data_IF_708846868463
#
_entry.id   IF_708846868463
#
_cell.length_a   1.000
_cell.length_b   1.000
_cell.length_c   1.000
_cell.angle_alpha   90.00
_cell.angle_beta   90.00
_cell.angle_gamma   90.00
#
_symmetry.space_group_name_H-M   'P 1'
#
loop_
_entity.id
_entity.type
_entity.pdbx_description
1 polymer ?
#
# COMPACT_ATOMS: atom_id res chain seq x y z
N UNK A 1 -12.91 25.05 -1.87
CA UNK A 1 -14.44 24.81 -1.91
C UNK A 1 -14.78 25.11 -0.40
N UNK A 2 -15.56 25.86 -0.64
CA UNK A 2 -16.51 26.63 0.25
C UNK A 2 -15.50 26.38 1.68
N UNK A 3 -14.31 27.00 1.36
CA UNK A 3 -13.43 26.70 2.94
C UNK A 3 -12.38 25.26 3.07
N UNK A 4 -13.46 24.35 2.24
CA UNK A 4 -12.31 22.97 2.58
C UNK A 4 -11.55 23.16 1.93
N UNK A 5 -10.34 22.29 2.56
CA UNK A 5 -9.00 21.93 2.03
C UNK A 5 -8.70 20.64 1.98
N UNK A 6 -8.36 20.07 0.70
CA UNK A 6 -8.26 17.97 0.89
C UNK A 6 -6.46 18.49 0.60
N UNK A 7 -6.26 17.19 0.88
CA UNK A 7 -5.18 16.76 1.05
C UNK A 7 -4.62 15.28 0.05
N UNK A 8 -3.22 15.29 -0.51
CA UNK A 8 -3.27 13.88 -0.96
C UNK A 8 -1.83 14.14 -1.18
N UNK A 9 -1.23 12.71 -0.94
CA UNK A 9 0.60 12.96 -1.56
C UNK A 9 0.57 11.56 -2.16
N UNK A 10 1.73 11.79 -2.81
CA UNK A 10 2.39 11.44 -4.20
C UNK A 10 3.71 10.33 -3.23
N UNK A 11 3.29 9.00 -3.38
CA UNK A 11 4.27 7.99 -2.80
C UNK A 11 4.96 7.26 -3.72
N UNK A 12 5.44 8.27 -5.36
CA UNK A 12 6.18 8.00 -6.09
C UNK A 12 7.89 8.33 -5.53
N UNK A 13 8.56 7.57 -6.09
CA UNK A 13 10.78 7.66 -5.56
C UNK A 13 11.16 8.76 -6.47
N UNK A 14 12.43 9.15 -6.25
CA UNK A 14 12.53 9.55 -6.93
C UNK A 14 13.10 9.07 -8.44
N UNK A 15 13.79 7.33 -8.38
CA UNK A 15 13.77 6.98 -9.55
C UNK A 15 13.09 6.47 -9.98
N UNK A 16 13.12 5.39 -10.91
CA UNK A 16 12.10 4.94 -11.66
C UNK A 16 12.49 3.19 -11.64
N UNK A 17 13.05 2.83 -10.30
CA UNK A 17 13.27 1.36 -9.95
C UNK A 17 12.35 0.43 -8.87
N UNK A 18 11.38 1.12 -8.85
CA UNK A 18 10.09 0.04 -8.42
C UNK A 18 8.89 0.35 -9.31
N UNK A 19 8.83 1.57 -9.98
CA UNK A 19 7.12 1.64 -10.74
C UNK A 19 8.03 2.40 -12.08
N UNK A 20 7.31 2.75 -12.70
CA UNK A 20 7.50 3.50 -13.89
C UNK A 20 7.67 5.35 -13.35
N UNK A 21 6.81 5.38 -12.58
CA UNK A 21 6.68 6.79 -12.24
C UNK A 21 7.12 7.33 -10.51
N UNK A 22 7.82 8.60 -11.42
CA UNK A 22 8.89 9.04 -10.58
C UNK A 22 7.97 10.54 -10.17
N UNK A 23 9.03 11.06 -8.44
CA UNK A 23 8.09 12.71 -8.45
C UNK A 23 8.35 13.43 -9.36
N UNK A 24 9.62 13.56 -10.35
CA UNK A 24 9.15 14.10 -11.60
C UNK A 24 8.31 14.17 -12.72
N UNK A 25 8.11 13.04 -13.00
CA UNK A 25 6.96 12.83 -13.73
C UNK A 25 5.53 12.90 -13.08
N UNK A 26 5.67 12.18 -11.99
CA UNK A 26 4.31 12.59 -11.37
C UNK A 26 3.63 14.57 -11.43
N UNK A 27 5.20 14.96 -10.88
CA UNK A 27 4.33 16.33 -11.26
C UNK A 27 4.80 17.14 -12.67
N UNK A 28 5.11 16.33 -13.74
CA UNK A 28 4.99 16.89 -14.97
C UNK A 28 3.52 16.34 -15.28
N UNK A 29 2.58 15.83 -14.80
CA UNK A 29 1.56 15.27 -14.62
C UNK A 29 0.79 15.92 -13.94
N UNK A 30 0.46 16.58 -13.21
CA UNK A 30 -0.33 17.17 -12.73
C UNK A 30 -0.23 18.17 -13.57
N UNK A 31 1.08 19.12 -12.79
CA UNK A 31 1.48 20.42 -13.67
C UNK A 31 0.33 20.63 -15.07
N UNK A 32 0.26 19.31 -16.34
CA UNK A 32 0.34 19.92 -17.77
C UNK A 32 -0.94 19.80 -18.13
N UNK A 33 -1.80 18.74 -17.05
CA UNK A 33 -2.81 17.83 -17.75
C UNK A 33 -3.83 17.47 -16.94
N UNK A 34 -3.18 16.92 -15.62
CA UNK A 34 -4.58 16.78 -14.43
C UNK A 34 -4.76 17.68 -13.97
N UNK A 35 -4.08 18.65 -13.25
CA UNK A 35 -4.92 20.03 -12.74
C UNK A 35 -5.52 20.82 -13.39
N UNK A 36 -5.25 20.95 -14.95
CA UNK A 36 -5.60 21.81 -15.56
C UNK A 36 -7.28 21.21 -16.06
N UNK A 37 -7.10 19.76 -16.44
CA UNK A 37 -8.58 19.24 -16.46
C UNK A 37 -9.68 19.04 -15.27
N UNK A 38 -9.20 18.95 -14.16
CA UNK A 38 -9.63 19.12 -12.71
C UNK A 38 -10.61 20.53 -12.90
N UNK A 39 -9.55 21.67 -13.08
CA UNK A 39 -10.36 22.91 -12.74
C UNK A 39 -11.63 23.25 -13.83
N UNK A 40 -11.35 22.63 -14.74
CA UNK A 40 -12.59 22.80 -15.98
C UNK A 40 -13.64 21.93 -15.40
N UNK A 41 -14.10 21.60 -14.59
CA UNK A 41 -14.99 21.07 -13.91
C UNK A 41 -15.78 20.72 -12.28
N UNK A 42 -16.37 20.95 -12.09
CA UNK A 42 -17.12 20.69 -10.08
C UNK A 42 -17.25 18.92 -10.34
N UNK A 43 -17.27 18.49 -9.35
CA UNK A 43 -17.48 16.84 -8.65
C UNK A 43 -17.95 16.84 -7.79
N UNK A 44 -19.07 16.24 -7.86
CA UNK A 44 -20.56 15.95 -6.28
C UNK A 44 -19.76 14.77 -5.99
N UNK A 45 -18.92 13.35 -6.37
CA UNK A 45 -18.36 12.36 -6.17
C UNK A 45 -16.84 12.13 -6.64
N UNK A 46 -15.67 11.78 -5.65
CA UNK A 46 -14.61 11.53 -5.95
C UNK A 46 -14.51 10.56 -7.35
N UNK A 47 -15.12 9.91 -7.63
CA UNK A 47 -15.27 8.85 -8.48
C UNK A 47 -15.36 9.15 -10.01
N UNK A 48 -16.37 10.54 -9.63
CA UNK A 48 -16.04 11.37 -11.33
C UNK A 48 -14.80 11.76 -12.06
N UNK A 49 -14.24 11.66 -10.99
CA UNK A 49 -12.51 12.09 -11.51
C UNK A 49 -11.83 10.88 -12.50
N UNK A 50 -12.61 9.85 -12.39
CA UNK A 50 -11.61 8.76 -14.06
C UNK A 50 -12.39 9.11 -15.23
N UNK A 51 -13.72 9.56 -14.95
CA UNK A 51 -13.75 10.47 -16.77
C UNK A 51 -13.49 11.83 -16.53
N UNK A 52 -13.15 12.04 -15.91
CA UNK A 52 -11.82 13.44 -16.11
C UNK A 52 -10.98 13.29 -16.72
N UNK A 53 -10.06 12.19 -16.32
CA UNK A 53 -8.84 11.78 -16.67
C UNK A 53 -8.71 10.38 -17.65
N UNK A 54 -9.76 10.31 -17.98
CA UNK A 54 -9.69 8.97 -18.98
C UNK A 54 -8.69 9.34 -20.38
N UNK A 55 -8.55 10.07 -20.26
CA UNK A 55 -7.65 10.67 -21.61
C UNK A 55 -5.95 10.30 -21.07
N UNK A 56 -6.26 10.36 -19.89
CA UNK A 56 -4.32 10.40 -19.47
C UNK A 56 -3.67 8.99 -19.19
N UNK A 57 -3.76 7.93 -19.61
CA UNK A 57 -2.95 6.92 -19.74
C UNK A 57 -2.18 7.01 -18.32
N UNK A 58 -1.82 5.77 -18.17
CA UNK A 58 -1.69 4.99 -16.27
C UNK A 58 -1.35 6.84 -15.59
N UNK A 59 -0.17 6.71 -15.14
CA UNK A 59 0.39 7.80 -14.18
C UNK A 59 -0.78 8.07 -12.80
N UNK A 60 -0.88 6.58 -12.67
CA UNK A 60 -1.82 5.95 -11.20
C UNK A 60 -1.21 6.91 -9.94
N UNK A 61 -0.06 7.04 -9.72
CA UNK A 61 0.75 7.91 -8.50
C UNK A 61 0.13 9.31 -8.91
N UNK A 62 0.39 9.72 -9.91
CA UNK A 62 0.15 11.16 -10.01
C UNK A 62 -1.38 11.39 -9.92
N UNK A 63 -2.39 10.51 -10.25
CA UNK A 63 -4.03 10.75 -10.16
C UNK A 63 -4.55 10.59 -8.97
N UNK A 64 -3.67 9.31 -8.23
CA UNK A 64 -4.11 9.07 -6.69
C UNK A 64 -3.81 10.30 -5.55
N UNK A 65 -3.42 11.44 -6.21
CA UNK A 65 -3.20 12.53 -4.85
C UNK A 65 -4.72 13.04 -4.84
N UNK A 66 -4.66 13.33 -6.66
CA UNK A 66 -5.97 14.49 -6.91
C UNK A 66 -7.37 13.53 -5.89
N UNK A 67 -7.53 12.42 -6.05
CA UNK A 67 -8.26 11.48 -5.84
C UNK A 67 -8.37 11.58 -4.69
N UNK A 68 -7.08 11.19 -3.73
CA UNK A 68 -6.85 11.66 -2.28
C UNK A 68 -7.62 12.55 -1.67
N UNK A 69 -7.66 13.99 -2.21
CA UNK A 69 -7.73 15.04 -2.40
C UNK A 69 -9.28 15.53 -2.26
N UNK A 70 -10.03 15.04 -3.39
CA UNK A 70 -11.15 14.85 -3.89
C UNK A 70 -12.22 14.27 -2.24
N UNK A 71 -11.26 13.01 -2.08
CA UNK A 71 -12.30 12.33 -0.92
C UNK A 71 -11.82 12.75 0.24
N UNK A 72 -11.26 13.23 0.51
CA UNK A 72 -11.00 14.04 2.01
C UNK A 72 -11.85 14.69 2.06
N UNK A 73 -12.28 16.33 1.03
CA UNK A 73 -13.03 17.23 0.76
C UNK A 73 -14.40 16.23 0.93
N UNK A 74 -15.06 15.21 0.02
CA UNK A 74 -16.25 14.75 0.31
C UNK A 74 -16.16 13.91 1.56
N UNK A 75 -15.61 13.57 2.16
CA UNK A 75 -15.74 13.13 3.74
C UNK A 75 -15.74 14.53 4.81
N UNK A 76 -14.88 15.53 4.55
CA UNK A 76 -14.98 16.76 5.36
C UNK A 76 -16.66 17.31 5.52
N UNK A 77 -17.05 17.47 4.02
CA UNK A 77 -18.35 18.24 3.90
C UNK A 77 -19.48 17.30 4.82
N UNK A 78 -19.29 15.25 4.85
CA UNK A 78 -19.89 14.86 5.34
C UNK A 78 -19.96 15.01 6.71
N UNK A 79 -18.58 15.25 7.52
CA UNK A 79 -18.54 16.10 8.65
C UNK A 79 -18.03 14.20 9.08
N UNK A 80 -17.48 13.71 8.64
CA UNK A 80 -17.14 12.07 9.10
C UNK A 80 -15.64 11.89 8.99
N UNK A 81 -15.49 10.65 9.45
CA UNK A 81 -14.16 10.22 9.45
C UNK A 81 -14.06 9.23 7.64
N UNK A 82 -12.96 9.62 7.20
CA UNK A 82 -12.73 9.17 5.66
C UNK A 82 -13.02 7.49 6.04
N UNK A 83 -12.69 6.48 6.87
CA UNK A 83 -12.80 5.32 7.09
C UNK A 83 -14.58 5.14 6.97
N UNK A 84 -14.91 6.09 8.41
CA UNK A 84 -16.85 5.62 8.41
C UNK A 84 -17.29 5.77 6.92
N UNK A 85 -17.00 7.18 6.05
CA UNK A 85 -17.12 7.37 4.66
C UNK A 85 -17.39 6.20 4.06
N UNK A 86 -16.06 5.46 3.35
CA UNK A 86 -15.68 4.23 2.91
C UNK A 86 -16.34 3.31 3.43
N UNK A 87 -17.52 3.18 4.42
CA UNK A 87 -17.85 1.93 4.96
C UNK A 87 -16.95 0.85 6.21
N UNK A 88 -15.64 1.63 6.34
CA UNK A 88 -15.01 0.74 7.55
C UNK A 88 -15.52 0.63 8.82
N UNK A 89 -14.75 -0.24 9.31
CA UNK A 89 -14.99 -0.41 10.61
C UNK A 89 -14.38 0.50 12.08
N UNK A 90 -14.87 0.17 12.96
CA UNK A 90 -14.24 1.72 13.98
C UNK A 90 -13.41 0.31 14.98
N UNK A 91 -12.16 0.11 14.36
CA UNK A 91 -11.83 -1.12 15.25
C UNK A 91 -9.90 -0.41 14.90
N UNK A 92 -9.09 -1.03 15.64
CA UNK A 92 -7.42 -0.81 16.23
C UNK A 92 -7.43 -1.37 14.79
N UNK A 93 -6.37 -0.92 14.05
CA UNK A 93 -5.27 -1.63 12.60
C UNK A 93 -4.52 -2.12 13.20
N UNK A 94 -4.36 -3.24 13.21
CA UNK A 94 -2.70 -4.28 13.56
C UNK A 94 -1.87 -3.87 11.89
N UNK A 95 -0.84 -3.44 12.97
CA UNK A 95 0.60 -3.43 12.20
C UNK A 95 1.16 -4.27 11.66
N UNK A 96 2.18 -4.56 10.75
CA UNK A 96 3.23 -4.92 10.26
C UNK A 96 4.35 -4.03 10.08
N UNK A 97 5.51 -4.85 10.02
CA UNK A 97 6.82 -4.12 9.79
C UNK A 97 7.40 -5.38 8.93
N UNK A 98 8.23 -4.28 8.10
CA UNK A 98 9.67 -4.82 7.19
C UNK A 98 10.84 -5.04 7.53
N UNK A 99 11.22 -6.27 7.64
CA UNK A 99 12.88 -6.24 8.14
C UNK A 99 13.49 -6.70 6.79
N UNK A 100 14.52 -5.76 6.53
CA UNK A 100 15.34 -5.99 5.33
C UNK A 100 16.77 -5.30 6.02
N UNK A 101 16.89 -6.64 6.91
CA UNK A 101 18.89 -6.59 7.42
C UNK A 101 19.69 -6.96 6.46
N UNK A 102 20.93 -6.20 6.89
CA UNK A 102 22.42 -6.51 6.11
C UNK A 102 22.77 -7.89 5.86
N UNK A 103 22.43 -8.87 7.74
CA UNK A 103 23.01 -9.16 8.15
C UNK A 103 22.23 -10.36 8.73
N UNK A 104 22.22 -11.83 8.65
CA UNK A 104 21.81 -12.71 9.58
C UNK A 104 21.83 -12.07 10.83
N UNK A 105 22.23 -11.89 11.96
CA UNK A 105 22.64 -11.26 13.05
C UNK A 105 21.40 -9.65 13.40
N UNK A 106 21.54 -8.55 12.69
CA UNK A 106 20.88 -7.97 12.16
C UNK A 106 19.26 -8.38 12.26
N UNK A 107 19.35 -9.07 11.46
CA UNK A 107 17.81 -9.43 11.09
C UNK A 107 17.46 -10.25 12.39
N UNK A 108 17.98 -11.03 13.10
CA UNK A 108 17.44 -11.60 14.40
C UNK A 108 16.98 -10.87 15.34
N UNK A 109 17.97 -9.23 15.55
CA UNK A 109 17.75 -8.06 16.33
C UNK A 109 17.03 -7.20 15.93
N UNK A 110 16.57 -7.09 14.73
CA UNK A 110 15.20 -6.52 14.20
C UNK A 110 13.91 -7.34 14.42
N UNK A 111 13.86 -8.11 14.15
CA UNK A 111 12.65 -9.51 14.44
C UNK A 111 12.60 -9.29 15.91
N UNK A 112 13.25 -9.35 16.75
CA UNK A 112 13.09 -9.59 18.13
C UNK A 112 12.55 -8.03 19.07
N UNK A 113 13.09 -6.75 18.10
CA UNK A 113 12.80 -5.66 18.50
C UNK A 113 10.90 -5.08 18.06
N UNK A 114 10.60 -6.05 16.83
CA UNK A 114 9.54 -6.11 16.13
C UNK A 114 8.56 -6.63 17.47
N UNK A 115 8.97 -7.77 17.45
CA UNK A 115 8.35 -8.74 18.55
C UNK A 115 7.82 -8.34 19.80
N UNK A 116 9.35 -7.51 20.37
CA UNK A 116 8.76 -6.74 21.60
C UNK A 116 8.15 -5.76 21.87
N UNK A 117 8.00 -5.04 20.05
CA UNK A 117 7.03 -3.62 20.14
C UNK A 117 5.30 -3.95 19.74
N UNK A 118 5.52 -5.43 20.06
CA UNK A 118 3.95 -5.92 19.52
C UNK A 118 3.23 -5.88 17.87
N UNK A 119 4.69 -5.80 17.09
CA UNK A 119 3.88 -5.94 16.14
C UNK A 119 3.46 -7.22 15.63
N UNK A 120 2.29 -7.55 15.14
CA UNK A 120 1.32 -9.08 14.49
C UNK A 120 2.08 -9.60 13.48
N UNK A 121 2.89 -9.09 12.39
CA UNK A 121 3.19 -9.51 11.59
C UNK A 121 4.72 -8.96 10.90
N UNK A 122 5.95 -9.89 10.31
CA UNK A 122 6.61 -9.29 10.28
C UNK A 122 6.77 -9.88 8.90
N UNK A 123 7.75 -8.96 8.08
CA UNK A 123 7.87 -9.62 6.20
C UNK A 123 9.40 -8.92 6.07
N UNK A 124 10.07 -10.18 5.78
CA UNK A 124 10.93 -10.83 5.10
C UNK A 124 11.38 -10.75 3.65
N UNK A 125 12.89 -10.19 2.94
CA UNK A 125 13.07 -10.31 1.94
C UNK A 125 13.64 -11.68 2.12
N UNK A 126 12.85 -12.56 0.96
CA UNK A 126 13.73 -13.41 0.54
C UNK A 126 14.11 -13.24 -1.28
N UNK A 127 14.70 -14.30 -1.69
CA UNK A 127 15.85 -14.68 -2.88
C UNK A 127 16.02 -15.66 -3.30
N UNK A 128 16.48 -16.30 -4.34
CA UNK A 128 17.37 -17.55 -4.95
C UNK A 128 18.29 -17.53 -3.72
N UNK A 129 19.17 -16.82 -3.36
CA UNK A 129 20.09 -16.56 -1.97
C UNK A 129 19.75 -17.16 -0.49
N UNK A 130 18.67 -16.51 -0.30
CA UNK A 130 18.06 -17.10 0.84
C UNK A 130 17.76 -18.24 1.08
N UNK A 131 18.30 -18.49 2.98
CA UNK A 131 18.48 -20.30 3.33
C UNK A 131 17.34 -20.77 3.89
N UNK A 132 16.35 -21.12 3.32
CA UNK A 132 15.21 -21.77 4.10
C UNK A 132 15.32 -22.55 4.85
N UNK A 133 15.96 -23.26 5.45
CA UNK A 133 15.96 -23.80 6.53
C UNK A 133 16.99 -22.97 7.98
N UNK A 134 17.68 -22.18 7.68
CA UNK A 134 17.55 -20.72 9.09
C UNK A 134 16.06 -20.21 9.08
N UNK A 135 15.17 -19.34 7.74
CA UNK A 135 14.22 -18.93 7.38
C UNK A 135 13.34 -19.89 8.46
N UNK A 136 13.07 -21.13 8.40
CA UNK A 136 12.09 -21.90 8.83
C UNK A 136 12.40 -22.00 10.50
N UNK A 137 13.53 -22.43 10.96
CA UNK A 137 13.81 -22.45 12.39
C UNK A 137 13.75 -21.16 13.11
N UNK A 138 14.06 -20.13 12.42
CA UNK A 138 13.88 -18.41 12.99
C UNK A 138 12.31 -18.42 12.87
N UNK A 139 11.15 -18.76 12.14
CA UNK A 139 10.09 -18.30 12.09
C UNK A 139 9.21 -19.53 13.57
N UNK A 140 10.27 -20.81 13.44
CA UNK A 140 9.61 -21.54 14.82
C UNK A 140 9.88 -21.12 16.22
N UNK A 141 10.55 -20.18 16.30
CA UNK A 141 10.45 -19.56 17.24
C UNK A 141 9.43 -18.24 17.80
N UNK A 142 8.96 -17.93 16.77
CA UNK A 142 7.70 -16.87 17.04
C UNK A 142 6.28 -17.08 16.54
N UNK A 143 5.62 -18.29 17.05
CA UNK A 143 5.08 -18.75 16.83
C UNK A 143 3.55 -17.91 16.65
N UNK A 144 3.50 -16.99 17.65
CA UNK A 144 2.14 -16.09 17.68
C UNK A 144 2.67 -14.97 16.71
N UNK A 145 3.88 -14.76 15.93
CA UNK A 145 3.44 -13.52 14.87
C UNK A 145 3.60 -14.15 13.40
N UNK A 146 2.88 -13.47 12.52
CA UNK A 146 2.68 -13.92 10.89
C UNK A 146 3.99 -13.37 10.38
N UNK A 147 5.15 -14.21 9.80
CA UNK A 147 5.78 -14.20 8.76
C UNK A 147 5.54 -13.66 7.78
N UNK A 148 5.72 -13.16 6.72
CA UNK A 148 5.40 -12.87 5.04
C UNK A 148 7.05 -13.14 4.41
N UNK A 149 6.54 -13.70 3.62
CA UNK A 149 7.86 -13.94 2.47
C UNK A 149 7.74 -12.54 1.50
N UNK A 150 8.67 -11.93 1.10
CA UNK A 150 8.80 -10.52 -0.06
C UNK A 150 9.98 -11.08 -1.04
N UNK A 151 9.02 -11.36 -2.24
CA UNK A 151 10.13 -11.81 -3.67
C UNK A 151 10.69 -10.63 -4.15
N UNK A 152 9.82 -9.90 -4.28
CA UNK A 152 9.86 -8.44 -5.19
C UNK A 152 10.38 -9.01 -6.50
N UNK A 153 9.48 -10.79 -7.49
CA UNK A 153 9.84 -11.09 -8.35
C UNK A 153 11.39 -11.47 -8.76
N UNK A 154 11.87 -12.15 -7.82
CA UNK A 154 13.31 -12.72 -7.33
C UNK A 154 13.53 -13.85 -8.49
N UNK A 155 12.08 -14.95 -8.57
CA UNK A 155 12.27 -16.20 -8.53
C UNK A 155 11.85 -16.23 -10.36
N UNK A 156 12.16 -16.97 -11.20
CA UNK A 156 11.96 -17.01 -12.64
C UNK A 156 11.63 -18.39 -12.92
N UNK A 157 11.60 -19.19 -14.24
CA UNK A 157 11.40 -20.15 -14.37
C UNK A 157 12.02 -21.74 -13.80
N UNK A 158 13.09 -20.71 -14.05
CA UNK A 158 14.46 -22.13 -14.08
C UNK A 158 14.68 -21.70 -12.60
N UNK A 159 14.70 -20.75 -11.55
CA UNK A 159 14.75 -21.19 -10.05
C UNK A 159 13.52 -21.51 -9.34
N UNK A 160 12.46 -22.10 -9.78
CA UNK A 160 11.05 -22.09 -9.54
C UNK A 160 11.45 -23.12 -8.47
N UNK A 161 12.12 -24.15 -8.47
CA UNK A 161 12.49 -25.11 -7.66
C UNK A 161 13.33 -24.57 -6.44
N UNK A 162 13.88 -23.64 -6.47
CA UNK A 162 14.15 -22.73 -5.04
C UNK A 162 12.58 -22.52 -4.25
N UNK A 163 11.65 -20.90 -5.19
CA UNK A 163 11.11 -20.85 -4.29
C UNK A 163 10.43 -22.28 -3.56
N UNK A 164 9.98 -23.42 -4.56
CA UNK A 164 9.57 -24.46 -3.84
C UNK A 164 10.17 -24.70 -2.29
N UNK A 165 11.03 -24.98 -2.24
CA UNK A 165 11.86 -24.90 -0.76
C UNK A 165 11.34 -23.98 0.31
N UNK A 166 10.57 -23.00 0.06
CA UNK A 166 10.18 -21.56 1.15
C UNK A 166 8.77 -22.46 1.65
N UNK A 167 7.83 -23.08 0.51
CA UNK A 167 6.51 -23.73 0.75
C UNK A 167 6.52 -24.01 2.41
N UNK A 168 7.51 -24.87 2.87
CA UNK A 168 7.77 -25.31 4.28
C UNK A 168 8.21 -24.58 5.56
N UNK A 169 8.63 -23.25 4.98
CA UNK A 169 9.43 -21.87 6.12
C UNK A 169 8.26 -21.70 6.97
N UNK A 170 7.30 -22.21 6.95
CA UNK A 170 6.01 -21.47 8.02
C UNK A 170 5.81 -19.98 7.55
N UNK A 171 5.36 -19.76 6.37
CA UNK A 171 5.74 -18.04 5.61
C UNK A 171 3.78 -18.32 5.86
N UNK A 172 3.18 -17.23 5.72
CA UNK A 172 2.02 -17.12 6.13
C UNK A 172 1.10 -16.98 4.30
N UNK A 173 2.02 -15.96 3.61
CA UNK A 173 2.29 -15.87 2.21
C UNK A 173 3.82 -15.55 1.72
N UNK A 174 3.47 -15.56 0.22
CA UNK A 174 4.83 -15.50 -0.42
C UNK A 174 4.59 -14.33 -1.59
N UNK A 175 4.95 -13.26 -1.25
CA UNK A 175 4.78 -11.92 -1.94
C UNK A 175 5.59 -11.47 -3.47
N UNK A 176 4.89 -11.46 -4.29
CA UNK A 176 5.60 -11.30 -5.42
C UNK A 176 6.76 -12.48 -5.92
N UNK A 177 6.58 -13.40 -6.21
CA UNK A 177 7.53 -14.81 -6.15
C UNK A 177 7.87 -14.16 -7.68
N UNK A 178 7.78 -13.79 -8.52
CA UNK A 178 8.04 -13.71 -10.04
C UNK A 178 7.73 -12.39 -10.30
N UNK A 179 8.09 -11.82 -11.48
CA UNK A 179 8.12 -10.56 -12.13
C UNK A 179 6.58 -10.13 -12.27
N UNK A 180 6.09 -9.01 -12.83
CA UNK A 180 4.78 -8.53 -12.86
C UNK A 180 3.78 -9.12 -14.34
N UNK A 181 5.12 -9.34 -14.86
CA UNK A 181 4.71 -9.90 -16.81
C UNK A 181 4.01 -11.54 -16.64
N UNK A 182 4.44 -12.01 -15.36
CA UNK A 182 4.65 -13.33 -15.36
C UNK A 182 3.07 -14.12 -14.93
N UNK A 183 2.43 -13.56 -15.06
CA UNK A 183 1.30 -14.59 -14.25
C UNK A 183 0.69 -15.91 -14.38
N UNK A 184 1.23 -16.46 -15.71
CA UNK A 184 1.07 -17.78 -16.54
C UNK A 184 2.01 -18.57 -15.44
N UNK A 185 3.66 -18.26 -14.87
CA UNK A 185 4.38 -19.01 -14.67
C UNK A 185 3.91 -18.99 -12.68
N UNK A 186 3.05 -17.76 -12.36
CA UNK A 186 2.38 -17.64 -10.64
C UNK A 186 1.85 -18.48 -10.87
N UNK A 187 0.84 -18.64 -12.04
CA UNK A 187 -0.39 -19.86 -11.70
C UNK A 187 0.15 -21.48 -11.46
N UNK A 188 0.76 -21.65 -12.37
CA UNK A 188 1.56 -23.11 -12.33
C UNK A 188 2.55 -23.29 -11.37
N UNK A 189 2.86 -22.27 -10.64
CA UNK A 189 3.71 -22.23 -9.22
C UNK A 189 2.87 -22.48 -8.00
N UNK A 190 1.76 -21.40 -8.12
CA UNK A 190 0.69 -21.76 -6.71
C UNK A 190 -0.24 -22.80 -7.24
N UNK A 191 -0.37 -23.69 -7.96
CA UNK A 191 -1.01 -25.29 -8.12
C UNK A 191 -0.42 -26.03 -7.39
N UNK A 192 1.25 -25.90 -7.24
CA UNK A 192 1.71 -26.58 -6.41
C UNK A 192 2.22 -26.51 -5.46
N UNK A 193 1.98 -25.35 -5.09
CA UNK A 193 2.40 -25.00 -3.63
C UNK A 193 1.64 -24.52 -2.54
N UNK A 194 1.26 -24.97 -1.11
CA UNK A 194 0.58 -24.67 -0.46
C UNK A 194 0.33 -23.13 0.18
N UNK A 195 1.44 -22.84 0.21
CA UNK A 195 1.70 -21.01 0.60
C UNK A 195 0.97 -20.08 -0.63
N UNK A 196 -0.03 -19.30 -0.10
CA UNK A 196 -0.58 -18.55 -1.05
C UNK A 196 0.43 -17.60 -1.19
N UNK A 197 0.00 -17.38 -2.66
CA UNK A 197 0.69 -15.79 -3.43
C UNK A 197 0.05 -14.48 -3.40
N UNK A 198 0.35 -13.23 -2.73
CA UNK A 198 0.01 -12.34 -2.88
C UNK A 198 0.45 -11.24 -3.59
N UNK A 199 -0.19 -10.88 -4.75
CA UNK A 199 0.28 -10.34 -5.91
C UNK A 199 0.37 -8.87 -5.59
N UNK A 200 1.27 -8.24 -5.87
CA UNK A 200 1.93 -6.88 -5.52
C UNK A 200 2.02 -5.84 -6.79
N UNK A 201 3.27 -6.13 -7.15
CA UNK A 201 3.73 -5.27 -8.77
C UNK A 201 2.76 -5.58 -9.86
N UNK A 202 2.14 -6.83 -9.29
CA UNK A 202 1.54 -7.17 -10.42
C UNK A 202 -0.04 -7.16 -10.94
N UNK A 203 -0.57 -5.93 -9.67
CA UNK A 203 -2.40 -5.50 -9.48
C UNK A 203 -1.48 -3.98 -9.37
N UNK A 204 -1.93 -3.45 -10.77
CA UNK A 204 -1.88 -1.80 -11.53
C UNK A 204 -3.21 -1.61 -11.61
N UNK A 205 -4.00 -2.32 -11.90
CA UNK A 205 -5.83 -2.28 -12.26
C UNK A 205 -6.60 -2.80 -11.68
N UNK A 206 -8.03 -2.69 -11.85
CA UNK A 206 -8.96 -3.78 -11.36
C UNK A 206 -8.49 -4.81 -12.57
N UNK A 207 -8.65 -4.82 -14.03
CA UNK A 207 -8.33 -5.70 -14.97
C UNK A 207 -7.31 -7.24 -14.43
N UNK A 208 -6.33 -5.91 -13.80
CA UNK A 208 -5.18 -7.27 -13.45
C UNK A 208 -5.52 -8.31 -11.89
N UNK A 209 -6.34 -7.40 -12.20
CA UNK A 209 -7.36 -8.60 -10.22
C UNK A 209 -8.18 -9.37 -10.81
N UNK A 210 -8.95 -8.73 -11.99
CA UNK A 210 -9.71 -9.95 -12.92
C UNK A 210 -8.55 -10.87 -13.58
N UNK A 211 -7.90 -10.94 -14.44
CA UNK A 211 -6.69 -11.37 -14.77
C UNK A 211 -6.04 -12.80 -13.30
N UNK A 212 -5.89 -11.98 -12.76
CA UNK A 212 -5.43 -13.10 -11.31
C UNK A 212 -6.04 -13.86 -10.62
N UNK A 213 -7.73 -14.10 -10.38
CA UNK A 213 -8.40 -14.58 -10.43
C UNK A 213 -9.11 -15.49 -11.56
N UNK A 214 -9.00 -15.23 -12.97
CA UNK A 214 -9.46 -16.23 -13.51
C UNK A 214 -8.07 -17.09 -13.65
N UNK A 215 -7.08 -16.56 -14.29
CA UNK A 215 -5.73 -17.79 -14.22
C UNK A 215 -5.40 -18.00 -13.12
N UNK A 216 -5.72 -17.38 -11.61
CA UNK A 216 -5.27 -18.93 -10.21
C UNK A 216 -4.15 -17.93 -10.03
N UNK A 217 -3.33 -16.66 -10.70
CA UNK A 217 -1.66 -16.60 -10.67
C UNK A 217 -1.01 -16.21 -9.25
N UNK A 218 -2.36 -15.85 -8.01
CA UNK A 218 -2.49 -15.42 -6.95
C UNK A 218 -3.94 -15.85 -5.97
N UNK A 219 -3.59 -15.58 -4.70
CA UNK A 219 -4.51 -15.91 -3.82
C UNK A 219 -5.03 -14.86 -2.77
N UNK A 220 -4.12 -13.72 -3.15
CA UNK A 220 -4.08 -12.52 -2.14
C UNK A 220 -3.84 -11.46 -2.94
N UNK A 221 -4.17 -10.19 -2.53
CA UNK A 221 -3.90 -8.91 -2.90
C UNK A 221 -3.15 -8.22 -2.41
N UNK A 222 -2.30 -7.50 -2.91
CA UNK A 222 -1.35 -6.22 -1.83
C UNK A 222 -1.72 -4.96 -2.26
N UNK A 223 -2.87 -4.74 -1.87
CA UNK A 223 -2.77 -3.24 -1.93
C UNK A 223 -2.42 -1.96 -1.51
N UNK A 224 -1.97 -0.99 -2.84
CA UNK A 224 -1.17 -0.08 -2.82
C UNK A 224 -1.92 1.08 -3.94
N UNK A 225 -2.99 2.15 -2.99
CA UNK A 225 -3.56 2.82 -3.70
C UNK A 225 -2.80 3.78 -4.23
N UNK A 226 -1.35 4.47 -4.39
CA UNK A 226 -1.13 4.99 -5.03
C UNK A 226 -0.98 4.15 -6.64
N UNK A 227 -0.06 3.39 -6.67
CA UNK A 227 -0.47 2.03 -7.63
C UNK A 227 -0.95 2.14 -8.34
N UNK A 228 -2.50 1.92 -8.07
CA UNK A 228 -4.13 1.66 -8.42
C UNK A 228 -4.98 3.21 -8.71
N UNK A 229 -4.07 4.68 -8.88
CA UNK A 229 -5.14 5.68 -9.23
C UNK A 229 -5.24 6.10 -8.12
N UNK A 230 -5.50 6.02 -7.00
CA UNK A 230 -6.32 6.48 -5.49
C UNK A 230 -7.65 5.44 -5.57
N UNK A 231 -7.75 6.15 -3.71
CA UNK A 231 -9.30 5.44 -3.44
C UNK A 231 -9.86 4.62 -3.93
N UNK A 232 -10.95 5.04 -4.98
CA UNK A 232 -12.03 5.22 -5.74
C UNK A 232 -11.48 3.73 -6.65
N UNK A 233 -10.23 3.62 -7.41
CA UNK A 233 -10.10 2.41 -7.49
C UNK A 233 -9.33 1.07 -7.21
N UNK A 234 -8.89 1.79 -6.08
CA UNK A 234 -8.80 0.55 -4.63
C UNK A 234 -9.82 0.29 -4.28
N UNK A 235 -11.43 1.09 -4.26
CA UNK A 235 -12.28 0.45 -3.41
C UNK A 235 -13.22 -0.37 -4.59
N UNK A 236 -13.13 -0.17 -5.73
CA UNK A 236 -13.94 -1.04 -7.18
C UNK A 236 -13.04 -2.23 -6.71
N UNK A 237 -11.50 -2.33 -6.47
CA UNK A 237 -10.92 -3.40 -6.58
C UNK A 237 -11.60 -4.15 -5.28
N UNK A 238 -11.76 -3.86 -4.12
CA UNK A 238 -11.97 -4.08 -2.77
C UNK A 238 -13.40 -4.97 -3.11
N UNK A 239 -14.30 -4.07 -3.65
CA UNK A 239 -15.85 -4.89 -4.25
C UNK A 239 -15.64 -5.72 -4.85
N UNK A 240 -14.92 -6.45 -5.87
CA UNK A 240 -14.24 -7.46 -6.67
C UNK A 240 -13.31 -8.50 -5.78
N UNK A 241 -12.74 -8.42 -4.98
CA UNK A 241 -12.47 -9.24 -4.28
C UNK A 241 -12.96 -9.93 -3.05
N UNK A 242 -13.52 -8.89 -2.51
CA UNK A 242 -15.20 -9.59 -1.62
C UNK A 242 -16.13 -10.01 -2.16
N UNK A 243 -16.31 -9.78 -3.61
CA UNK A 243 -17.11 -11.20 -4.71
C UNK A 243 -16.36 -11.98 -4.88
N UNK A 244 -15.37 -12.23 -5.10
CA UNK A 244 -14.30 -13.08 -5.45
C UNK A 244 -13.98 -13.99 -4.13
N UNK A 245 -14.25 -13.71 -2.55
CA UNK A 245 -13.47 -13.92 -1.43
C UNK A 245 -12.10 -14.39 -1.25
N UNK A 246 -11.46 -13.12 -2.48
CA UNK A 246 -9.98 -12.79 -2.09
C UNK A 246 -9.36 -11.87 -1.28
N UNK A 247 -8.66 -12.41 0.04
CA UNK A 247 -8.25 -11.64 1.14
C UNK A 247 -7.40 -10.02 0.85
N UNK A 248 -7.12 -9.34 0.86
CA UNK A 248 -6.54 -7.88 1.10
C UNK A 248 -5.77 -7.78 1.90
N UNK A 249 -4.54 -7.16 1.96
CA UNK A 249 -3.43 -6.58 2.75
C UNK A 249 -3.04 -5.08 2.09
N UNK A 250 -2.87 -4.20 2.85
CA UNK A 250 -2.25 -3.15 2.50
C UNK A 250 -0.89 -2.66 2.43
N UNK A 251 -0.70 -2.94 1.59
CA UNK A 251 1.31 -2.68 1.26
C UNK A 251 1.50 -0.95 1.25
N UNK A 252 3.14 -1.10 2.28
CA UNK A 252 3.34 0.25 2.35
C UNK A 252 4.40 0.59 0.79
N UNK A 253 4.47 2.45 1.06
CA UNK A 253 5.23 3.05 -0.11
C UNK A 253 6.26 4.21 0.73
N UNK A 254 6.58 3.57 1.90
CA UNK A 254 7.38 5.21 2.31
C UNK A 254 6.62 6.06 2.87
N UNK A 255 5.38 5.91 3.21
CA UNK A 255 4.28 7.52 3.10
C UNK A 255 4.78 8.19 4.72
N UNK A 256 4.43 9.26 3.86
CA UNK A 256 3.88 10.41 5.42
C UNK A 256 2.71 10.09 5.79
N UNK A 257 2.29 11.28 6.93
CA UNK A 257 1.16 11.16 7.83
C UNK A 257 -0.04 10.72 6.27
N UNK A 258 -0.49 11.67 5.48
CA UNK A 258 -1.39 11.63 4.68
C UNK A 258 -1.78 10.48 4.20
N UNK A 259 -0.66 9.96 3.26
CA UNK A 259 -0.73 8.74 2.20
C UNK A 259 -1.42 7.25 3.71
N UNK A 260 -0.54 7.51 4.77
CA UNK A 260 -0.48 6.58 5.39
C UNK A 260 -2.22 6.90 6.31
N UNK A 261 -2.59 7.72 6.34
CA UNK A 261 -4.02 7.76 7.04
C UNK A 261 -5.38 7.30 5.77
N UNK A 262 -4.87 7.31 4.56
CA UNK A 262 -5.66 7.00 3.52
C UNK A 262 -5.50 5.18 3.77
N UNK A 263 -4.36 4.40 3.79
CA UNK A 263 -4.31 3.45 3.51
C UNK A 263 -4.86 2.63 5.23
N UNK A 264 -4.65 3.37 6.49
CA UNK A 264 -5.39 3.09 7.60
C UNK A 264 -6.85 3.11 7.48
N UNK A 265 -7.65 3.91 6.73
CA UNK A 265 -9.02 4.36 6.13
C UNK A 265 -9.13 2.86 5.43
N UNK A 266 -8.68 2.60 4.47
CA UNK A 266 -8.89 1.04 3.57
C UNK A 266 -9.10 -0.10 4.38
N UNK A 267 -7.71 -0.30 5.33
CA UNK A 267 -7.19 -1.47 5.85
C UNK A 267 -8.45 -1.17 7.37
N UNK A 268 -9.87 -0.40 7.43
CA UNK A 268 -10.50 -0.60 8.10
C UNK A 268 -11.82 -1.47 7.05
N UNK A 269 -12.04 -1.94 6.46
CA UNK A 269 -13.06 -2.36 5.51
C UNK A 269 -12.74 -3.58 6.15
N UNK A 270 -14.21 -4.40 5.87
CA UNK A 270 -14.42 -5.70 5.77
C UNK A 270 -13.35 -6.10 4.60
N UNK A 271 -12.43 -7.81 4.63
CA UNK A 271 -12.10 -8.53 4.08
C UNK A 271 -10.56 -8.20 3.40
N UNK A 272 -10.36 -6.83 4.18
CA UNK A 272 -8.55 -6.61 4.44
C UNK A 272 -8.49 -7.25 5.83
N UNK A 273 -7.89 -8.76 5.61
CA UNK A 273 -7.78 -9.43 7.13
C UNK A 273 -6.35 -9.67 7.67
N UNK A 274 -5.01 -9.05 7.07
CA UNK A 274 -3.83 -9.29 7.38
C UNK A 274 -2.97 -7.84 7.74
N UNK A 275 -2.65 -7.88 8.99
CA UNK A 275 -2.18 -6.69 9.19
C UNK A 275 -0.90 -6.14 8.11
N UNK A 276 -1.24 -4.72 7.92
CA UNK A 276 -0.60 -3.84 6.80
C UNK A 276 0.75 -3.70 6.96
N UNK A 277 1.69 -3.17 6.17
CA UNK A 277 2.73 -2.02 6.32
C UNK A 277 2.56 -0.60 6.59
N UNK A 278 2.40 -0.93 8.12
CA UNK A 278 2.15 0.23 9.06
C UNK A 278 3.42 0.47 9.88
N UNK A 279 4.43 0.84 9.77
CA UNK A 279 5.62 1.57 11.07
C UNK A 279 5.05 3.25 11.31
N UNK A 280 5.50 3.23 12.30
CA UNK A 280 5.20 4.65 13.13
C UNK A 280 5.79 5.67 12.12
N UNK A 281 5.46 7.16 11.88
CA UNK A 281 6.30 8.02 11.26
C UNK A 281 7.86 8.41 11.93
N UNK A 282 7.97 7.84 12.58
CA UNK A 282 9.83 8.21 13.07
C UNK A 282 10.51 6.81 12.53
N UNK A 283 9.69 6.28 12.08
CA UNK A 283 10.87 4.92 11.92
C UNK A 283 11.44 5.14 10.49
N UNK A 284 10.68 6.45 9.75
CA UNK A 284 11.33 6.78 8.23
C UNK A 284 11.70 7.76 8.02
N UNK A 285 10.97 8.69 8.99
CA UNK A 285 11.09 10.10 9.01
C UNK A 285 11.46 10.74 10.41
N UNK A 286 12.61 11.77 10.21
CA UNK A 286 12.78 13.15 11.58
C UNK A 286 11.79 13.71 11.96
N UNK A 287 10.93 13.83 10.85
CA UNK A 287 9.66 14.80 10.91
C UNK A 287 8.56 14.76 9.75
N UNK A 288 7.36 14.20 10.17
CA UNK A 288 6.24 13.74 9.66
C UNK A 288 5.83 15.76 8.94
N UNK A 289 5.66 15.47 7.92
CA UNK A 289 4.69 16.23 7.30
C UNK A 289 3.19 16.56 7.48
N UNK A 290 2.61 15.59 8.44
CA UNK A 290 1.14 15.63 8.45
C UNK A 290 1.28 15.95 10.29
N UNK A 291 -0.10 15.87 10.62
CA UNK A 291 -0.63 16.03 12.27
C UNK A 291 -2.10 15.49 12.78
N UNK A 292 -2.16 14.82 13.04
CA UNK A 292 -1.48 14.46 14.49
C UNK A 292 -0.25 13.72 13.38
N UNK A 293 0.65 12.83 14.20
CA UNK A 293 1.65 11.84 13.75
C UNK A 293 1.21 10.59 14.63
N UNK A 294 1.08 9.95 13.14
CA UNK A 294 0.73 8.59 13.47
C UNK A 294 1.51 7.58 13.83
N UNK A 295 1.61 7.19 14.56
CA UNK A 295 2.48 5.86 15.67
C UNK A 295 1.22 4.61 15.98
N UNK A 296 2.33 3.66 15.53
CA UNK A 296 2.23 2.24 16.36
C UNK A 296 2.06 2.24 17.93
N UNK A 297 1.02 1.61 18.62
CA UNK A 297 1.21 1.34 20.08
C UNK A 297 0.98 -0.50 20.34
N UNK A 298 1.79 -0.91 21.01
CA UNK A 298 1.95 -2.59 20.78
C UNK A 298 1.17 -3.30 19.58
N UNK A 299 1.38 -3.02 18.59
CA UNK A 299 1.62 -3.69 17.14
C UNK A 299 0.19 -2.96 16.72
N UNK A 300 -0.12 -1.74 16.95
CA UNK A 300 -2.11 -1.20 16.49
C UNK A 300 -1.50 0.15 16.33
N UNK A 301 -2.54 0.51 15.50
CA UNK A 301 -2.99 2.11 15.57
C UNK A 301 -4.65 2.07 15.21
N UNK A 302 -4.75 3.44 16.04
CA UNK A 302 -6.06 3.61 16.17
C UNK A 302 -6.30 4.55 15.07
N UNK A 303 -7.44 4.59 14.10
CA UNK A 303 -8.16 5.51 13.55
C UNK A 303 -8.46 6.26 13.69
N UNK A 304 -7.92 7.60 12.43
CA UNK A 304 -8.45 8.77 12.84
C UNK A 304 -9.72 9.34 12.89
N UNK A 305 -10.31 10.13 14.00
CA UNK A 305 -11.55 10.59 14.36
C UNK A 305 -12.65 11.91 13.86
N UNK A 306 -11.52 12.87 13.37
CA UNK A 306 -11.74 13.89 12.74
C UNK A 306 -12.02 13.42 11.82
N UNK A 307 -13.42 14.37 11.29
CA UNK A 307 -13.74 14.47 9.58
C UNK A 307 -12.42 14.51 8.31
N UNK A 308 -12.73 14.08 7.33
CA UNK A 308 -12.03 14.14 6.22
C UNK A 308 -11.15 12.86 6.59
N UNK A 309 -10.20 12.58 5.85
CA UNK A 309 -8.79 11.51 6.20
C UNK A 309 -8.04 11.78 7.82
N UNK A 310 -8.43 13.13 8.06
CA UNK A 310 -8.17 12.87 9.91
C UNK A 310 -6.95 13.27 10.49
N UNK A 311 -5.85 13.40 9.14
CA UNK A 311 -4.61 14.52 9.51
C UNK A 311 -4.95 15.85 8.53
N UNK A 312 -4.02 16.98 9.17
CA UNK A 312 -3.74 18.03 8.33
C UNK A 312 -2.34 18.25 7.59
N UNK A 313 -1.89 19.09 7.32
CA UNK A 313 -0.36 19.17 6.85
C UNK A 313 0.08 20.58 8.21
N UNK A 314 1.34 19.82 8.49
CA UNK A 314 1.96 20.93 8.99
C UNK A 314 2.58 21.90 8.33
N UNK A 315 2.25 23.01 8.30
CA UNK A 315 2.45 23.92 7.22
C UNK A 315 3.91 24.12 7.89
N UNK A 316 4.77 24.16 8.96
CA UNK A 316 5.72 24.69 9.37
C UNK A 316 7.09 23.57 8.84
N UNK A 317 6.39 22.61 8.55
CA UNK A 317 7.56 21.27 8.17
C UNK A 317 7.35 21.21 6.69
N UNK A 318 6.56 21.54 6.27
CA UNK A 318 6.10 21.18 4.40
C UNK A 318 7.23 22.48 3.96
N UNK A 319 6.78 23.73 5.16
CA UNK A 319 7.76 24.96 4.17
C UNK A 319 9.08 24.88 4.58
N UNK A 320 9.88 24.21 5.52
CA UNK A 320 11.36 23.62 5.92
C UNK A 320 11.29 22.62 4.61
N UNK A 321 10.97 21.74 4.35
CA UNK A 321 11.23 21.07 3.35
C UNK A 321 11.17 21.01 1.72
N UNK A 322 10.43 22.38 1.78
CA UNK A 322 9.65 22.70 0.40
C UNK A 322 10.60 22.59 -0.93
N UNK A 323 11.30 22.12 -2.12
CA UNK A 323 11.37 22.17 -3.11
C UNK A 323 10.79 23.09 -3.85
N UNK A 324 9.72 22.70 -4.28
CA UNK A 324 9.07 23.21 -5.36
C UNK A 324 7.61 23.43 -4.93
N UNK A 325 6.99 24.32 -5.08
CA UNK A 325 5.48 24.83 -5.08
C UNK A 325 4.92 25.61 -6.68
N UNK A 326 3.70 25.00 -6.91
CA UNK A 326 2.41 26.08 -7.80
C UNK A 326 1.19 25.92 -7.62
N UNK A 327 1.24 26.86 -7.70
CA UNK A 327 -0.50 27.46 -7.40
C UNK A 327 -1.31 27.58 -8.74
N UNK A 328 -2.33 26.79 -9.26
CA UNK A 328 -3.04 27.10 -10.22
C UNK A 328 -4.88 27.70 -9.49
N UNK A 329 -5.58 28.46 -10.43
CA UNK A 329 -6.36 28.98 -10.01
C UNK A 329 -7.82 28.56 -11.46
N UNK A 330 -8.99 28.34 -10.54
CA UNK A 330 -10.29 28.00 -11.20
C UNK A 330 -10.18 29.39 -12.24
#
# INVERSE_FOLDING_TARGET
>A
DQGNIGVGECVAFSSPWYTEETVETAWLALENWIIPAMLKQTFSHPDELDGCLSFIKRNHMAKSIVNHALWDIYAQKQQKPLWQVIGGSSRPIEAGVVVAAASEAEMYDDIESAVSSGYKRIKLKISQLSNPQNLKELIAKYPQTLFFADANGAFTKDTIHLLKKFDECGFTLIEQPFSEQQNKLSAMAQETMKTPFALDESIASIQDVEEMISQQSGKIIVMKQGRVGGLSNALRIHEKCIKADVPIWVGGMIEFGVSKAFNLAFASLPGVTYPGDFSSSNHFWNHDLAEPIINVHHGEIQLPKLPGVGVKLNHKIVDQYEVRRKLFYA
#
